data_IF_514210550597
#
_entry.id   IF_514210550597
#
_cell.length_a   1.000
_cell.length_b   1.000
_cell.length_c   1.000
_cell.angle_alpha   90.00
_cell.angle_beta   90.00
_cell.angle_gamma   90.00
#
_symmetry.space_group_name_H-M   'P 1'
#
loop_
_entity.id
_entity.type
_entity.pdbx_description
1 polymer ?
#
# COMPACT_ATOMS: atom_id res chain seq x y z
N UNK A 1 -8.36 10.77 -5.03
CA UNK A 1 -7.33 9.52 -4.59
C UNK A 1 -6.88 9.31 -3.43
N UNK A 2 -6.48 10.29 -2.70
CA UNK A 2 -6.07 9.86 -1.13
C UNK A 2 -7.16 9.30 0.19
N UNK A 3 -8.53 9.83 -0.22
CA UNK A 3 -9.24 9.56 0.53
C UNK A 3 -9.57 7.73 0.22
N UNK A 4 -9.49 7.07 -0.90
CA UNK A 4 -9.98 5.72 -1.73
C UNK A 4 -8.57 5.04 -1.31
N UNK A 5 -7.43 5.75 -0.86
CA UNK A 5 -6.05 4.82 -0.63
C UNK A 5 -6.10 4.84 0.68
N UNK A 6 -6.61 5.73 1.69
CA UNK A 6 -6.52 6.02 2.69
C UNK A 6 -7.36 5.16 3.30
N UNK A 7 -8.62 5.16 2.80
CA UNK A 7 -9.47 4.13 3.27
C UNK A 7 -9.14 2.57 3.06
N UNK A 8 -8.65 2.57 1.79
CA UNK A 8 -7.74 0.84 1.97
C UNK A 8 -6.85 0.71 2.88
N UNK A 9 -5.91 1.75 3.28
CA UNK A 9 -4.81 1.28 4.32
C UNK A 9 -5.16 1.28 5.93
N UNK A 10 -6.45 1.94 6.02
CA UNK A 10 -7.31 1.93 7.18
C UNK A 10 -7.60 0.33 7.53
N UNK A 11 -8.49 -0.19 6.74
CA UNK A 11 -8.93 -1.54 6.76
C UNK A 11 -8.02 -2.30 6.53
N UNK A 12 -6.80 -2.29 5.94
CA UNK A 12 -6.25 -3.17 5.46
C UNK A 12 -5.28 -3.32 6.82
N UNK A 13 -4.96 -2.61 7.33
CA UNK A 13 -4.28 -2.47 9.03
C UNK A 13 -5.43 -2.89 9.85
N UNK A 14 -6.25 -2.77 9.85
CA UNK A 14 -7.03 -3.05 11.07
C UNK A 14 -7.27 -5.00 10.72
N UNK A 15 -7.72 -4.91 9.42
CA UNK A 15 -8.04 -6.48 9.60
C UNK A 15 -6.43 -7.51 10.24
N UNK A 16 -5.78 -6.79 10.46
CA UNK A 16 -4.85 -7.60 11.13
C UNK A 16 -4.88 -7.74 12.49
N UNK A 17 -5.61 -6.61 13.10
CA UNK A 17 -6.12 -6.83 14.65
C UNK A 17 -7.44 -7.28 14.64
N UNK A 18 -8.09 -7.00 13.90
CA UNK A 18 -9.72 -7.78 14.03
C UNK A 18 -9.34 -8.92 13.23
N UNK A 19 -9.85 -10.24 13.72
CA UNK A 19 -9.43 -11.45 12.63
C UNK A 19 -11.42 -11.57 12.37
N UNK A 20 -12.35 -11.00 12.90
CA UNK A 20 -13.62 -11.15 12.40
C UNK A 20 -13.83 -9.84 11.22
N UNK A 21 -13.03 -8.71 11.22
CA UNK A 21 -12.38 -8.50 9.94
C UNK A 21 -12.20 -8.87 8.73
N UNK A 22 -11.63 -10.39 8.67
CA UNK A 22 -10.93 -11.09 7.16
C UNK A 22 -12.34 -11.20 6.35
N UNK A 23 -13.68 -11.23 6.69
CA UNK A 23 -14.85 -11.31 6.43
C UNK A 23 -14.93 -10.13 4.93
N UNK A 24 -14.19 -9.22 5.25
CA UNK A 24 -14.26 -7.83 4.48
C UNK A 24 -13.20 -8.02 3.27
N UNK A 25 -12.47 -9.05 3.15
CA UNK A 25 -11.46 -9.43 2.29
C UNK A 25 -11.69 -8.98 0.94
N UNK A 26 -12.84 -8.97 0.25
CA UNK A 26 -13.42 -8.78 -0.92
C UNK A 26 -13.56 -7.31 -1.04
N UNK A 27 -14.16 -6.40 0.12
CA UNK A 27 -14.00 -4.96 0.18
C UNK A 27 -12.73 -4.39 0.30
N UNK A 28 -11.32 -5.03 1.16
CA UNK A 28 -10.01 -4.30 1.12
C UNK A 28 -9.82 -4.57 -0.47
N UNK A 29 -9.69 -5.74 -1.14
CA UNK A 29 -9.71 -6.09 -2.48
C UNK A 29 -9.92 -5.27 -3.28
N UNK A 30 -11.31 -5.11 -3.91
CA UNK A 30 -11.49 -3.95 -4.53
C UNK A 30 -10.95 -2.61 -4.20
N UNK A 31 -11.12 -1.93 -3.01
CA UNK A 31 -10.49 -0.45 -2.85
C UNK A 31 -8.72 -0.60 -3.12
N UNK A 32 -8.54 -1.80 -2.82
CA UNK A 32 -6.75 -1.98 -3.37
C UNK A 32 -6.70 -1.61 -4.75
N UNK A 33 -7.82 -2.10 -5.65
CA UNK A 33 -8.04 -2.41 -6.93
C UNK A 33 -8.24 -1.01 -7.35
N UNK A 34 -9.21 -0.20 -6.83
CA UNK A 34 -9.66 0.98 -7.36
C UNK A 34 -8.21 2.14 -7.01
N UNK A 35 -7.65 1.96 -6.13
CA UNK A 35 -6.76 2.94 -5.31
C UNK A 35 -5.79 2.88 -6.61
N UNK A 36 -5.21 1.77 -7.05
CA UNK A 36 -3.76 1.47 -7.87
C UNK A 36 -4.33 1.56 -9.21
N UNK A 37 -5.94 1.91 -9.85
CA UNK A 37 -6.70 2.60 -10.86
C UNK A 37 -6.14 4.02 -10.46
N UNK A 38 -6.73 4.61 -9.86
CA UNK A 38 -6.81 5.72 -9.45
C UNK A 38 -5.61 6.22 -9.57
N UNK A 39 -4.67 5.56 -8.99
CA UNK A 39 -3.38 6.33 -9.02
C UNK A 39 -2.22 5.84 -10.59
N UNK A 40 -3.00 5.21 -10.96
CA UNK A 40 -2.14 5.49 -12.65
C UNK A 40 -3.52 6.42 -13.72
N UNK A 41 -4.65 6.43 -13.40
CA UNK A 41 -5.40 7.50 -14.35
C UNK A 41 -4.92 8.93 -13.61
N UNK A 42 -5.24 9.16 -11.79
CA UNK A 42 -5.04 10.64 -11.52
C UNK A 42 -3.41 11.41 -11.84
N UNK A 43 -2.35 10.30 -12.98
CA UNK A 43 -0.90 11.02 -12.69
C UNK A 43 -0.72 11.89 -11.70
N UNK A 44 -0.53 11.80 -10.55
CA UNK A 44 -0.39 12.11 -9.48
C UNK A 44 1.25 13.48 -9.92
N UNK A 45 0.63 15.07 -9.65
CA UNK A 45 1.26 15.82 -10.58
C UNK A 45 2.84 16.09 -10.07
N UNK A 46 3.42 15.15 -9.05
CA UNK A 46 4.79 15.25 -8.49
C UNK A 46 5.49 14.51 -9.56
N UNK A 47 6.54 15.15 -9.96
CA UNK A 47 7.83 14.31 -10.99
C UNK A 47 8.46 12.98 -10.91
N UNK A 48 7.80 11.60 -10.13
CA UNK A 48 8.13 10.80 -10.29
C UNK A 48 7.26 9.68 -10.41
N UNK A 49 6.45 9.50 -11.61
CA UNK A 49 5.85 8.40 -12.40
C UNK A 49 6.51 7.33 -12.22
N UNK A 50 7.39 6.96 -12.19
CA UNK A 50 7.66 5.15 -12.23
C UNK A 50 7.16 4.85 -10.40
N UNK A 51 7.58 6.12 -9.25
CA UNK A 51 6.86 5.08 -8.14
C UNK A 51 5.64 4.77 -8.14
N UNK A 52 4.99 6.02 -8.25
CA UNK A 52 3.43 6.01 -8.42
C UNK A 52 2.62 4.28 -9.25
N UNK A 53 3.73 4.56 -10.24
CA UNK A 53 3.67 3.27 -11.46
C UNK A 53 3.34 2.31 -10.72
N UNK A 54 4.75 1.63 -9.87
CA UNK A 54 5.25 0.70 -9.17
C UNK A 54 4.17 0.09 -8.20
N UNK A 55 3.62 1.25 -7.26
CA UNK A 55 2.65 1.49 -6.27
C UNK A 55 1.56 1.17 -6.55
N UNK A 56 0.91 1.13 -7.81
CA UNK A 56 -0.55 1.21 -8.21
C UNK A 56 -0.27 -0.42 -8.99
N UNK A 57 0.71 -0.84 -9.38
CA UNK A 57 0.72 -2.35 -9.82
C UNK A 57 1.01 -3.06 -8.87
N UNK A 58 1.56 -2.64 -7.77
CA UNK A 58 0.80 -3.48 -6.28
C UNK A 58 -0.23 -3.11 -5.85
N UNK A 59 -0.71 -2.20 -6.23
CA UNK A 59 -2.03 -2.09 -5.63
C UNK A 59 -3.08 -3.05 -6.13
N UNK A 60 -3.02 -3.43 -7.51
CA UNK A 60 -3.77 -4.00 -8.55
C UNK A 60 -2.98 -5.21 -8.14
N UNK A 61 -2.38 -5.69 -7.91
CA UNK A 61 -2.01 -7.19 -7.99
C UNK A 61 -2.34 -7.63 -6.44
N UNK A 62 -2.71 -7.09 -5.38
CA UNK A 62 -3.29 -7.21 -4.28
C UNK A 62 -4.30 -7.08 -4.41
N UNK A 63 -5.39 -6.56 -5.06
CA UNK A 63 -6.75 -6.19 -5.04
C UNK A 63 -6.78 -8.00 -5.94
N UNK A 64 -6.04 -8.27 -6.64
CA UNK A 64 -6.39 -9.17 -8.13
C UNK A 64 -5.86 -10.41 -7.43
N UNK A 65 -4.85 -10.65 -6.83
CA UNK A 65 -4.97 -12.21 -6.02
C UNK A 65 -5.77 -12.60 -4.53
N UNK A 66 -6.54 -11.48 -4.19
CA UNK A 66 -7.26 -11.35 -2.89
C UNK A 66 -8.65 -11.88 -3.36
N UNK A 67 -9.11 -11.21 -5.10
CA UNK A 67 -10.51 -11.75 -6.03
C UNK A 67 -10.27 -12.76 -6.24
N UNK A 68 -9.09 -13.25 -6.25
CA UNK A 68 -8.99 -14.13 -8.24
C UNK A 68 -8.30 -15.76 -7.10
N UNK A 69 -7.31 -15.39 -6.22
CA UNK A 69 -6.67 -16.46 -5.64
C UNK A 69 -5.70 -17.22 -6.45
N UNK A 70 -5.05 -16.31 -6.56
CA UNK A 70 -4.05 -16.74 -7.37
C UNK A 70 -2.59 -17.30 -6.99
N UNK A 71 -3.11 -18.76 -6.91
CA UNK A 71 -1.57 -19.68 -6.25
C UNK A 71 -0.46 -19.90 -7.20
N UNK A 72 0.56 -18.65 -7.36
CA UNK A 72 2.09 -18.62 -7.56
C UNK A 72 2.36 -18.41 -7.18
N UNK A 73 3.82 -19.73 -6.65
CA UNK A 73 4.46 -19.13 -5.44
C UNK A 73 5.61 -17.72 -5.47
N UNK A 74 5.60 -17.93 -6.67
CA UNK A 74 6.67 -16.73 -6.78
C UNK A 74 5.79 -15.06 -6.69
N UNK A 75 4.85 -15.06 -6.99
CA UNK A 75 3.98 -14.17 -6.56
C UNK A 75 4.17 -13.04 -5.45
N UNK A 76 4.08 -13.96 -4.44
CA UNK A 76 4.49 -12.84 -3.03
C UNK A 76 6.08 -12.69 -3.01
N UNK A 77 7.25 -13.24 -3.79
CA UNK A 77 8.29 -12.52 -4.35
C UNK A 77 8.25 -11.34 -5.05
N UNK A 78 7.54 -11.09 -6.27
CA UNK A 78 7.64 -10.45 -6.59
C UNK A 78 6.49 -9.01 -6.34
N UNK A 79 5.90 -9.37 -5.72
CA UNK A 79 4.98 -8.56 -4.47
C UNK A 79 5.97 -7.71 -3.61
N UNK A 80 6.97 -8.44 -3.35
CA UNK A 80 7.62 -8.32 -2.01
C UNK A 80 8.46 -6.86 -2.56
N UNK A 81 8.87 -7.37 -3.49
CA UNK A 81 10.31 -6.74 -4.22
C UNK A 81 9.30 -5.19 -5.27
N UNK A 82 8.28 -5.24 -5.73
CA UNK A 82 7.58 -4.30 -6.54
C UNK A 82 6.96 -3.34 -5.09
N UNK A 83 6.69 -3.61 -3.92
CA UNK A 83 6.13 -3.19 -2.43
C UNK A 83 7.58 -1.85 -2.07
N UNK A 84 8.83 -2.51 -2.60
CA UNK A 84 9.37 -2.14 -1.94
C UNK A 84 10.25 -1.38 -2.75
N UNK A 85 10.85 -1.07 -4.05
CA UNK A 85 11.31 -0.85 -4.87
C UNK A 85 9.85 0.32 -5.05
N UNK A 86 8.88 0.59 -5.07
CA UNK A 86 7.56 1.47 -5.46
C UNK A 86 8.41 2.60 -3.94
N UNK A 87 8.40 1.81 -3.16
CA UNK A 87 9.03 2.50 -1.31
C UNK A 87 10.03 3.79 -1.77
N UNK A 88 11.34 2.45 -1.99
CA UNK A 88 12.44 3.40 -2.48
C UNK A 88 12.56 4.30 -3.37
N UNK A 89 11.82 4.35 -4.65
CA UNK A 89 11.73 5.10 -5.40
C UNK A 89 10.79 6.34 -5.03
N UNK A 90 9.80 6.06 -4.61
CA UNK A 90 9.24 7.32 -4.30
C UNK A 90 10.12 8.24 -3.16
N UNK A 91 10.50 7.51 -2.19
CA UNK A 91 11.52 8.16 -1.41
C UNK A 91 12.44 8.95 -1.74
N UNK A 92 13.13 8.46 -2.67
CA UNK A 92 14.78 9.12 -3.46
C UNK A 92 14.19 10.38 -3.74
N UNK A 93 13.16 9.88 -4.53
CA UNK A 93 13.18 11.20 -5.81
C UNK A 93 12.13 12.25 -5.62
N UNK A 94 11.37 12.16 -3.81
CA UNK A 94 10.71 13.02 -3.39
C UNK A 94 11.27 14.46 -2.49
N UNK A 95 11.55 15.56 -2.88
CA UNK A 95 12.40 16.26 -2.50
C UNK A 95 11.06 17.34 -1.69
N UNK A 96 9.87 16.45 -1.35
CA UNK A 96 9.26 17.69 -0.51
C UNK A 96 8.02 17.15 0.68
N UNK A 97 9.58 17.10 1.56
CA UNK A 97 9.04 15.80 2.68
C UNK A 97 7.82 16.56 3.76
N UNK A 98 8.07 18.39 3.63
CA UNK A 98 7.15 18.93 4.77
C UNK A 98 6.28 18.92 5.09
N UNK A 99 5.16 18.83 4.02
CA UNK A 99 3.81 19.09 3.35
C UNK A 99 2.51 18.11 3.78
N UNK A 100 2.89 16.67 3.47
CA UNK A 100 2.24 15.30 3.12
C UNK A 100 2.79 14.08 4.24
N UNK A 101 2.62 14.13 5.23
CA UNK A 101 2.80 13.27 6.74
C UNK A 101 2.08 11.61 6.53
N UNK A 102 1.11 12.11 5.66
CA UNK A 102 0.30 10.58 5.54
C UNK A 102 0.82 10.11 4.28
N UNK A 103 1.47 10.73 3.86
CA UNK A 103 2.21 10.30 2.19
C UNK A 103 3.49 9.72 2.71
N UNK A 104 4.03 10.38 3.77
CA UNK A 104 5.46 9.52 4.31
C UNK A 104 5.53 8.09 4.52
N UNK A 105 3.92 8.21 5.18
CA UNK A 105 3.69 7.02 6.06
C UNK A 105 2.64 5.53 5.10
N UNK A 106 2.74 6.14 4.28
CA UNK A 106 2.70 5.54 3.08
C UNK A 106 3.66 4.62 2.64
N UNK A 107 4.81 5.47 2.06
CA UNK A 107 5.73 5.04 1.43
C UNK A 107 6.65 4.53 2.85
N UNK A 108 6.91 4.85 3.60
CA UNK A 108 7.21 3.63 5.14
C UNK A 108 6.43 2.56 5.19
N UNK A 109 5.29 2.18 5.18
CA UNK A 109 3.92 1.00 4.54
C UNK A 109 4.69 0.63 3.86
N UNK A 110 5.26 0.68 1.99
CA UNK A 110 5.78 -0.07 1.18
C UNK A 110 6.42 -0.66 1.25
N UNK A 111 7.62 0.62 2.43
CA UNK A 111 8.96 -0.35 2.08
C UNK A 111 8.74 -1.40 3.38
N UNK A 112 8.26 -1.26 4.29
CA UNK A 112 8.04 -1.96 5.60
C UNK A 112 7.28 -3.19 4.88
N UNK A 113 6.00 -2.94 4.25
CA UNK A 113 5.53 -4.47 3.63
C UNK A 113 6.48 -5.19 2.86
N UNK A 114 7.07 -4.43 1.65
CA UNK A 114 7.81 -5.25 1.07
C UNK A 114 9.27 -5.78 1.40
N UNK A 115 9.69 -5.39 2.33
CA UNK A 115 11.04 -5.98 3.36
C UNK A 115 10.43 -6.91 4.42
N UNK A 116 8.92 -7.04 4.78
CA UNK A 116 8.62 -8.55 5.51
C UNK A 116 8.11 -9.22 4.58
N UNK A 117 7.46 -9.04 3.61
CA UNK A 117 7.20 -9.86 2.49
C UNK A 117 8.56 -10.83 1.81
N UNK A 118 9.73 -9.90 1.88
CA UNK A 118 11.01 -10.34 1.16
C UNK A 118 12.39 -11.57 2.51
N UNK A 119 11.99 -10.63 3.82
CA UNK A 119 12.47 -11.23 4.58
C UNK A 119 11.87 -13.12 5.60
N UNK A 120 10.65 -12.00 5.35
CA UNK A 120 9.74 -13.50 5.83
C UNK A 120 9.50 -13.05 7.28
N UNK A 121 9.47 -11.51 7.62
CA UNK A 121 9.77 -11.44 9.31
C UNK A 121 8.07 -10.95 9.53
N UNK A 122 7.44 -12.17 10.61
CA UNK A 122 5.95 -12.04 10.54
C UNK A 122 5.96 -11.16 11.94
N UNK A 123 7.13 -10.81 12.96
CA UNK A 123 7.10 -10.02 13.90
C UNK A 123 6.95 -8.50 13.21
N UNK A 124 6.90 -7.93 12.31
CA UNK A 124 6.87 -7.01 11.92
C UNK A 124 5.11 -6.06 11.16
N UNK A 125 4.45 -7.79 11.40
CA UNK A 125 3.10 -7.49 11.01
C UNK A 125 2.48 -5.99 11.82
N UNK A 126 2.87 -6.22 12.67
CA UNK A 126 1.64 -5.17 14.19
C UNK A 126 2.13 -3.75 13.97
N UNK A 127 3.89 -3.92 13.61
CA UNK A 127 3.94 -2.23 13.03
C UNK A 127 3.43 -2.04 11.58
N UNK A 128 3.80 -2.86 10.58
CA UNK A 128 2.78 -2.41 9.27
C UNK A 128 1.80 -2.30 9.43
N UNK A 129 0.82 -2.79 10.21
CA UNK A 129 -0.28 -2.47 10.42
C UNK A 129 -1.26 -0.87 11.06
N UNK A 130 -0.09 -0.73 12.46
CA UNK A 130 -0.22 0.47 13.13
C UNK A 130 0.06 1.47 11.83
N UNK A 131 1.08 1.97 11.13
CA UNK A 131 1.79 2.38 10.01
C UNK A 131 0.83 2.54 9.20
N UNK A 132 0.10 1.83 8.16
CA UNK A 132 -1.41 1.64 7.24
C UNK A 132 -2.58 2.67 7.88
N UNK A 133 -2.89 1.82 8.95
CA UNK A 133 -3.40 2.72 9.70
C UNK A 133 -3.62 4.58 10.16
N UNK A 134 -2.46 4.47 10.55
CA UNK A 134 -1.36 6.01 11.14
C UNK A 134 -1.75 6.73 9.61
N UNK A 135 -1.17 5.90 8.49
CA UNK A 135 -0.82 6.71 6.88
C UNK A 135 -2.28 7.01 6.35
N UNK A 136 -3.18 6.22 6.50
CA UNK A 136 -4.74 6.10 5.78
C UNK A 136 -5.12 7.64 6.67
N UNK A 137 -5.38 7.39 8.02
CA UNK A 137 -6.33 8.56 8.87
C UNK A 137 -5.60 9.93 8.61
N UNK A 138 -4.14 9.97 8.27
CA UNK A 138 -3.24 10.72 8.11
C UNK A 138 -3.56 11.71 6.51
N UNK A 139 -3.20 10.70 5.45
CA UNK A 139 -3.67 10.81 3.70
C UNK A 139 -5.37 11.53 3.96
N UNK A 140 -6.36 11.00 4.60
CA UNK A 140 -7.56 11.56 4.65
C UNK A 140 -7.78 13.00 5.22
N UNK A 141 -6.68 13.35 6.22
CA UNK A 141 -7.13 14.67 7.17
C UNK A 141 -6.35 15.36 6.65
N UNK A 142 -5.38 15.54 6.05
CA UNK A 142 -4.34 16.41 4.93
C UNK A 142 -4.94 16.11 3.74
N UNK A 143 -6.09 16.46 3.02
CA UNK A 143 -6.38 16.76 2.01
C UNK A 143 -6.43 17.94 1.71
#
# INVERSE_FOLDING_TARGET
>A
MYIVLGIFLILAGLAVFIPGLSALGIVIAVLALIAGVLILVAKPGISVFAGWALAAIYLILVGLTALVSLGFSWLGMVMAILALVAGIVLVIKWAGFKKHLGFLLFVLWLILTGLAGLLGIGSLGTVIAIVAVASGLLMILNQ
#
